data_IF_789131508997
#
_entry.id   IF_789131508997
#
_cell.length_a   1.000
_cell.length_b   1.000
_cell.length_c   1.000
_cell.angle_alpha   90.00
_cell.angle_beta   90.00
_cell.angle_gamma   90.00
#
_symmetry.space_group_name_H-M   'P 1'
#
loop_
_entity.id
_entity.type
_entity.pdbx_description
1 polymer ?
#
# COMPACT_ATOMS: atom_id res chain seq x y z
N UNK A 1 -36.31 22.05 -21.53
CA UNK A 1 -35.35 21.29 -21.65
C UNK A 1 -34.85 21.10 -22.96
N UNK A 2 -33.49 21.11 -23.29
CA UNK A 2 -32.77 21.39 -24.60
C UNK A 2 -32.49 19.67 -24.84
N UNK A 3 -32.78 18.91 -25.74
CA UNK A 3 -32.87 17.54 -25.83
C UNK A 3 -31.47 17.31 -26.61
N UNK A 4 -30.19 16.33 -26.64
CA UNK A 4 -28.98 16.21 -26.80
C UNK A 4 -29.03 16.47 -28.25
N UNK A 5 -30.45 15.71 -28.91
CA UNK A 5 -29.75 15.76 -30.32
C UNK A 5 -29.67 17.41 -31.01
N UNK A 6 -30.91 18.24 -30.40
CA UNK A 6 -30.41 19.76 -30.59
C UNK A 6 -29.14 20.19 -30.34
N UNK A 7 -28.73 19.85 -29.22
CA UNK A 7 -27.06 20.63 -28.86
C UNK A 7 -26.71 20.38 -29.84
N UNK A 8 -26.36 19.21 -29.79
CA UNK A 8 -25.31 18.70 -30.77
C UNK A 8 -24.97 19.22 -32.38
N UNK A 9 -26.58 19.66 -32.61
CA UNK A 9 -26.43 20.22 -34.20
C UNK A 9 -26.92 21.37 -34.01
N UNK A 10 -26.15 22.08 -32.76
CA UNK A 10 -26.08 23.88 -32.90
C UNK A 10 -24.59 23.66 -32.61
N UNK A 11 -24.23 22.61 -31.90
CA UNK A 11 -22.45 22.49 -31.88
C UNK A 11 -21.70 22.24 -33.20
N UNK A 12 -22.28 21.53 -34.15
CA UNK A 12 -22.11 21.57 -35.58
C UNK A 12 -22.05 22.56 -36.45
N UNK A 13 -22.84 23.48 -36.46
CA UNK A 13 -23.34 24.63 -37.05
C UNK A 13 -22.04 25.98 -36.31
N UNK A 14 -21.65 25.46 -34.73
CA UNK A 14 -20.82 26.79 -34.14
C UNK A 14 -19.61 26.49 -35.07
N UNK A 15 -18.98 25.28 -34.86
CA UNK A 15 -18.07 24.76 -34.86
C UNK A 15 -18.01 24.94 -36.73
N UNK A 16 -18.55 24.85 -37.65
CA UNK A 16 -18.92 25.56 -38.88
C UNK A 16 -18.41 27.13 -39.22
N UNK A 17 -19.82 27.41 -38.33
CA UNK A 17 -19.54 29.11 -38.45
C UNK A 17 -17.96 29.53 -37.90
N UNK A 18 -17.52 28.97 -36.61
CA UNK A 18 -16.07 29.29 -36.32
C UNK A 18 -15.44 29.30 -37.29
N UNK A 19 -15.24 28.31 -38.14
CA UNK A 19 -13.64 27.92 -39.11
C UNK A 19 -13.88 29.02 -40.30
N UNK A 20 -15.73 30.28 -40.26
CA UNK A 20 -15.58 31.27 -41.20
C UNK A 20 -15.25 32.30 -40.66
N UNK A 21 -15.13 32.42 -39.61
CA UNK A 21 -15.12 33.65 -38.74
C UNK A 21 -13.67 33.89 -38.54
N UNK A 22 -13.29 35.21 -38.67
CA UNK A 22 -11.57 36.14 -38.66
C UNK A 22 -10.82 35.62 -37.15
N UNK A 23 -9.80 34.99 -37.03
CA UNK A 23 -9.08 35.12 -35.75
C UNK A 23 -9.06 36.37 -35.04
N UNK A 24 -9.62 35.90 -33.77
CA UNK A 24 -10.56 37.06 -32.98
C UNK A 24 -11.53 38.16 -32.67
N UNK A 25 -12.28 37.60 -33.97
CA UNK A 25 -13.45 37.98 -33.95
C UNK A 25 -14.61 37.07 -33.20
N UNK A 26 -14.46 35.86 -33.06
CA UNK A 26 -15.10 35.02 -32.53
C UNK A 26 -16.71 34.93 -31.28
N UNK A 27 -15.43 36.00 -30.64
CA UNK A 27 -16.09 36.26 -28.96
C UNK A 27 -17.91 37.35 -29.53
N UNK A 28 -17.24 37.96 -30.16
CA UNK A 28 -18.29 39.54 -30.55
C UNK A 28 -19.17 38.97 -31.73
N UNK A 29 -19.00 37.74 -32.53
CA UNK A 29 -19.96 37.06 -33.21
C UNK A 29 -20.74 36.16 -32.66
N UNK A 30 -20.01 35.28 -31.83
CA UNK A 30 -21.25 34.71 -31.12
C UNK A 30 -22.41 35.97 -30.02
N UNK A 31 -21.68 36.79 -29.76
CA UNK A 31 -22.62 37.95 -28.84
C UNK A 31 -23.44 38.17 -29.61
N UNK A 32 -23.35 38.91 -31.06
CA UNK A 32 -23.71 39.78 -32.17
C UNK A 32 -24.91 38.63 -32.70
N UNK A 33 -24.61 37.43 -32.75
CA UNK A 33 -25.52 36.36 -33.81
C UNK A 33 -26.16 35.64 -33.15
N UNK A 34 -25.76 35.30 -32.55
CA UNK A 34 -26.21 34.26 -31.46
C UNK A 34 -27.30 33.88 -30.21
N UNK A 35 -26.18 35.39 -30.20
CA UNK A 35 -26.46 35.79 -28.20
C UNK A 35 -25.70 34.87 -26.99
N UNK A 36 -24.81 34.02 -27.38
CA UNK A 36 -24.14 32.75 -26.96
C UNK A 36 -22.65 33.50 -26.19
N UNK A 37 -22.57 33.02 -25.23
CA UNK A 37 -21.62 33.06 -24.54
C UNK A 37 -20.01 32.21 -25.20
N UNK A 38 -19.70 32.54 -24.66
CA UNK A 38 -17.74 31.56 -25.76
C UNK A 38 -18.05 30.12 -24.69
N UNK A 39 -18.23 30.50 -23.65
CA UNK A 39 -18.22 29.13 -22.63
C UNK A 39 -19.62 28.30 -23.09
N UNK A 40 -20.90 28.55 -23.40
CA UNK A 40 -21.71 27.98 -23.76
C UNK A 40 -21.45 27.32 -24.91
N UNK A 41 -20.75 27.73 -25.99
CA UNK A 41 -20.75 28.07 -27.26
C UNK A 41 -19.38 26.80 -27.40
N UNK A 42 -18.36 26.74 -26.59
CA UNK A 42 -17.66 25.77 -26.52
C UNK A 42 -17.94 24.52 -26.18
N UNK A 43 -18.87 24.53 -25.04
CA UNK A 43 -19.42 23.52 -24.71
C UNK A 43 -20.43 22.38 -25.25
N UNK A 44 -21.40 23.32 -26.06
CA UNK A 44 -22.24 22.42 -27.43
C UNK A 44 -21.45 22.22 -28.40
N UNK A 45 -20.39 23.01 -28.48
CA UNK A 45 -19.62 22.74 -29.80
C UNK A 45 -18.56 20.84 -29.16
N UNK A 46 -18.22 20.80 -27.88
CA UNK A 46 -17.42 19.85 -27.55
C UNK A 46 -18.62 18.54 -27.53
N UNK A 47 -19.97 19.00 -27.42
CA UNK A 47 -21.00 17.47 -27.51
C UNK A 47 -21.04 17.44 -28.74
N UNK A 48 -20.94 17.75 -29.96
CA UNK A 48 -20.68 17.65 -30.99
C UNK A 48 -19.56 16.64 -31.47
N UNK A 49 -18.25 16.81 -30.95
CA UNK A 49 -17.17 16.70 -30.93
C UNK A 49 -17.57 14.68 -30.68
N UNK A 50 -18.15 14.83 -29.29
CA UNK A 50 -17.99 13.79 -28.84
C UNK A 50 -19.56 12.84 -28.71
N UNK A 51 -20.45 13.12 -29.59
CA UNK A 51 -21.98 12.92 -29.90
C UNK A 51 -21.91 12.51 -31.12
N UNK A 52 -21.33 13.59 -31.91
CA UNK A 52 -21.76 13.73 -33.25
C UNK A 52 -22.00 12.66 -34.30
N UNK A 53 -20.69 11.92 -33.99
CA UNK A 53 -20.52 10.56 -34.95
C UNK A 53 -21.38 9.42 -34.83
N UNK A 54 -21.89 9.58 -33.09
CA UNK A 54 -23.28 8.39 -32.74
C UNK A 54 -24.13 8.79 -33.58
N UNK A 55 -24.80 10.10 -33.17
CA UNK A 55 -26.08 11.11 -33.81
C UNK A 55 -26.40 10.79 -35.63
N UNK A 56 -24.89 11.00 -36.11
CA UNK A 56 -25.23 11.06 -37.40
C UNK A 56 -25.39 8.98 -38.14
N UNK A 57 -24.50 8.71 -37.26
CA UNK A 57 -24.60 7.00 -37.41
C UNK A 57 -26.04 6.48 -37.90
N UNK A 58 -27.02 7.37 -35.71
CA UNK A 58 -28.69 6.61 -36.11
C UNK A 58 -28.92 7.10 -36.78
N UNK A 59 -28.67 8.43 -37.84
CA UNK A 59 -29.65 8.81 -38.88
C UNK A 59 -29.90 8.11 -39.83
N UNK A 60 -28.71 7.78 -40.09
CA UNK A 60 -27.95 6.75 -41.42
C UNK A 60 -28.80 5.27 -41.77
N UNK A 61 -29.26 4.92 -40.43
CA UNK A 61 -29.68 3.53 -40.40
C UNK A 61 -28.46 2.85 -40.42
N UNK A 62 -27.42 3.06 -39.80
CA UNK A 62 -25.80 2.49 -40.31
C UNK A 62 -25.76 1.64 -38.45
N UNK A 63 -25.68 2.35 -37.48
CA UNK A 63 -26.19 1.71 -35.95
C UNK A 63 -27.50 1.12 -35.69
N UNK A 64 -27.60 0.24 -35.10
CA UNK A 64 -28.84 0.35 -34.17
C UNK A 64 -28.79 0.83 -32.95
N UNK A 65 -27.59 1.66 -31.80
CA UNK A 65 -27.31 2.37 -31.08
C UNK A 65 -28.13 3.07 -30.94
N UNK A 66 -29.67 3.14 -29.91
CA UNK A 66 -30.56 4.02 -29.54
C UNK A 66 -29.36 5.40 -29.02
N UNK A 67 -30.05 6.69 -29.88
CA UNK A 67 -29.36 7.59 -29.27
C UNK A 67 -30.29 7.71 -27.69
N UNK A 68 -28.78 8.15 -26.59
CA UNK A 68 -29.38 8.18 -25.61
C UNK A 68 -30.38 9.25 -24.97
N UNK A 69 -31.52 9.22 -24.55
CA UNK A 69 -32.37 10.45 -23.82
C UNK A 69 -31.67 11.24 -23.21
N UNK A 70 -31.44 12.02 -23.18
CA UNK A 70 -30.26 12.81 -22.75
C UNK A 70 -30.65 14.45 -22.31
N UNK A 71 -30.83 15.32 -21.68
CA UNK A 71 -30.67 16.42 -21.99
C UNK A 71 -29.53 17.17 -21.89
N UNK A 72 -29.38 18.45 -22.43
CA UNK A 72 -28.30 19.19 -22.68
C UNK A 72 -27.12 19.02 -21.15
N UNK A 73 -27.71 19.30 -20.57
CA UNK A 73 -27.02 19.52 -19.21
C UNK A 73 -26.44 17.92 -18.40
N UNK A 74 -27.33 16.65 -18.57
CA UNK A 74 -26.80 15.43 -18.32
C UNK A 74 -25.45 15.23 -19.07
N UNK A 75 -25.78 15.40 -20.48
CA UNK A 75 -24.74 15.31 -21.40
C UNK A 75 -23.25 15.66 -21.34
N UNK A 76 -23.39 17.13 -20.42
CA UNK A 76 -22.38 17.70 -20.55
C UNK A 76 -21.32 17.06 -18.89
N UNK A 77 -22.46 16.60 -17.81
CA UNK A 77 -22.13 16.42 -16.62
C UNK A 77 -21.33 14.72 -17.06
N UNK A 78 -22.26 14.05 -17.95
CA UNK A 78 -21.27 12.50 -18.42
C UNK A 78 -19.77 12.91 -19.19
N UNK A 79 -19.82 13.38 -19.48
CA UNK A 79 -18.34 14.20 -20.49
C UNK A 79 -17.05 14.47 -19.75
N UNK A 80 -17.63 14.46 -17.83
CA UNK A 80 -16.79 14.08 -17.23
C UNK A 80 -16.22 12.54 -16.54
N UNK A 81 -16.75 11.61 -17.01
CA UNK A 81 -16.45 10.11 -17.03
C UNK A 81 -15.88 9.85 -18.83
N UNK A 82 -14.90 9.02 -18.35
CA UNK A 82 -13.88 8.72 -19.40
C UNK A 82 -15.13 8.14 -20.54
N UNK A 83 -15.25 8.29 -22.08
CA UNK A 83 -15.83 7.74 -23.14
C UNK A 83 -16.37 6.05 -22.95
N UNK A 84 -15.37 5.86 -22.65
CA UNK A 84 -15.09 4.10 -22.03
C UNK A 84 -16.03 3.62 -21.08
N UNK A 85 -16.39 4.76 -20.40
CA UNK A 85 -17.27 3.96 -18.99
C UNK A 85 -18.50 4.79 -19.32
N UNK A 86 -18.17 5.68 -19.88
CA UNK A 86 -20.21 6.38 -20.31
C UNK A 86 -21.14 5.74 -20.07
N UNK A 87 -21.25 4.44 -21.52
CA UNK A 87 -22.34 3.64 -21.55
C UNK A 87 -22.88 2.58 -19.97
N UNK A 88 -21.61 2.15 -19.55
CA UNK A 88 -22.00 1.32 -18.47
C UNK A 88 -22.16 1.93 -17.31
N UNK A 89 -22.13 3.17 -17.09
CA UNK A 89 -22.67 4.43 -16.52
C UNK A 89 -24.06 4.41 -16.20
N UNK A 90 -24.10 4.85 -17.64
CA UNK A 90 -25.38 4.94 -18.29
C UNK A 90 -26.37 4.27 -17.88
N UNK A 91 -26.03 2.89 -18.19
CA UNK A 91 -26.49 1.56 -17.82
C UNK A 91 -27.06 1.35 -16.39
N UNK A 92 -26.28 1.56 -15.51
CA UNK A 92 -26.39 1.32 -14.05
C UNK A 92 -27.01 1.97 -13.20
N UNK A 93 -26.99 3.33 -13.58
CA UNK A 93 -27.53 4.68 -13.05
C UNK A 93 -28.89 4.97 -13.98
N UNK A 94 -29.59 4.46 -14.30
CA UNK A 94 -30.81 4.85 -15.20
C UNK A 94 -30.75 6.17 -15.28
N UNK A 95 -29.44 7.01 -16.11
CA UNK A 95 -29.29 8.54 -16.31
C UNK A 95 -30.76 9.18 -17.05
N UNK A 96 -30.97 8.65 -18.05
CA UNK A 96 -32.29 8.97 -18.74
C UNK A 96 -33.43 9.56 -17.44
N UNK A 97 -33.74 9.01 -16.37
CA UNK A 97 -34.75 9.35 -15.32
C UNK A 97 -34.40 10.35 -13.98
N UNK A 98 -33.10 10.03 -13.77
CA UNK A 98 -32.25 11.21 -12.80
C UNK A 98 -32.49 12.30 -12.60
N UNK A 99 -32.47 13.14 -12.12
CA UNK A 99 -32.19 14.52 -12.32
C UNK A 99 -30.70 14.71 -12.40
N UNK A 100 -30.67 16.21 -13.19
CA UNK A 100 -29.56 17.04 -12.98
C UNK A 100 -28.69 16.91 -11.35
N UNK A 101 -29.33 17.30 -10.48
CA UNK A 101 -28.87 16.83 -9.42
C UNK A 101 -27.97 16.06 -8.49
N UNK A 102 -29.08 14.96 -9.42
CA UNK A 102 -28.80 13.39 -8.56
C UNK A 102 -27.71 12.71 -9.69
N UNK A 103 -27.31 13.14 -11.07
CA UNK A 103 -26.28 12.42 -11.89
C UNK A 103 -25.21 13.40 -11.09
N UNK A 104 -25.09 14.35 -10.87
CA UNK A 104 -24.05 15.43 -10.70
C UNK A 104 -23.67 14.56 -9.17
N UNK A 105 -24.24 14.13 -8.24
CA UNK A 105 -24.35 13.35 -6.91
C UNK A 105 -23.38 12.24 -7.33
N UNK A 106 -24.16 11.23 -8.12
CA UNK A 106 -23.43 9.61 -8.83
C UNK A 106 -22.19 10.49 -9.56
N UNK A 107 -22.43 10.79 -10.40
CA UNK A 107 -20.65 11.38 -10.62
C UNK A 107 -19.54 11.13 -9.56
N UNK A 108 -19.71 12.25 -8.65
CA UNK A 108 -18.89 13.11 -7.54
C UNK A 108 -18.58 11.35 -6.65
N UNK A 109 -19.75 10.60 -6.40
CA UNK A 109 -19.52 9.62 -5.45
C UNK A 109 -18.62 8.32 -6.20
N UNK A 110 -19.18 8.20 -7.64
CA UNK A 110 -18.41 7.52 -7.97
C UNK A 110 -16.47 7.72 -8.13
N UNK A 111 -16.18 9.19 -8.44
CA UNK A 111 -15.31 9.94 -8.43
C UNK A 111 -14.79 9.59 -6.93
N UNK A 112 -15.45 9.83 -5.73
CA UNK A 112 -14.86 9.39 -4.22
C UNK A 112 -14.85 8.07 -4.29
N UNK A 113 -15.10 7.40 -5.21
CA UNK A 113 -14.86 5.98 -4.57
C UNK A 113 -13.93 5.23 -5.38
N UNK A 114 -13.67 5.80 -6.33
CA UNK A 114 -12.29 5.20 -7.10
C UNK A 114 -11.01 6.34 -6.73
N UNK A 115 -11.13 7.27 -6.39
CA UNK A 115 -9.90 7.94 -5.29
C UNK A 115 -9.76 7.25 -3.73
N UNK A 116 -10.72 6.92 -3.34
CA UNK A 116 -10.93 5.88 -2.16
C UNK A 116 -9.91 4.22 -2.45
N UNK A 117 -10.41 3.49 -3.84
CA UNK A 117 -10.01 2.77 -4.09
C UNK A 117 -8.68 2.33 -4.53
N UNK A 118 -8.46 3.27 -5.11
CA UNK A 118 -6.49 4.06 -5.60
C UNK A 118 -6.16 3.90 -4.82
N UNK A 119 -6.32 4.54 -3.16
CA UNK A 119 -5.92 5.04 -1.97
C UNK A 119 -5.66 3.62 -1.07
N UNK A 120 -6.80 2.68 -1.21
CA UNK A 120 -6.60 1.37 -0.40
C UNK A 120 -5.67 0.84 -1.38
N UNK A 121 -5.62 0.41 -2.88
CA UNK A 121 -4.59 -0.29 -3.38
C UNK A 121 -3.34 0.02 -3.60
N UNK A 122 -2.87 1.39 -3.15
CA UNK A 122 -1.57 1.49 -3.05
C UNK A 122 -0.96 1.49 -1.57
N UNK A 123 -2.10 1.63 -0.38
CA UNK A 123 -1.91 0.92 0.81
C UNK A 123 -1.31 -0.66 1.23
N UNK A 124 -2.18 -1.28 0.45
CA UNK A 124 -2.45 -2.47 0.01
C UNK A 124 -1.23 -3.19 -0.33
N UNK A 125 -0.47 -2.32 -1.51
CA UNK A 125 0.79 -2.38 -2.10
C UNK A 125 2.12 -2.18 -0.96
N UNK A 126 1.54 -1.13 -0.31
CA UNK A 126 2.90 -0.82 0.93
C UNK A 126 3.52 -1.80 1.79
N UNK A 127 1.65 -2.34 2.54
CA UNK A 127 1.69 -3.19 3.34
C UNK A 127 2.21 -4.60 2.79
N UNK A 128 2.27 -5.45 1.70
CA UNK A 128 2.53 -6.41 1.19
C UNK A 128 4.07 -6.65 1.27
N UNK A 129 4.40 -5.39 0.50
CA UNK A 129 6.19 -4.81 0.53
C UNK A 129 6.64 -4.52 2.12
N UNK A 130 5.64 -4.40 3.19
CA UNK A 130 6.58 -4.05 4.63
C UNK A 130 6.12 -5.53 5.07
N UNK A 131 5.34 -6.83 4.55
CA UNK A 131 4.73 -7.86 5.26
C UNK A 131 6.52 -8.66 4.28
N UNK A 132 6.14 -8.96 3.27
CA UNK A 132 7.44 -9.40 2.89
C UNK A 132 8.55 -9.26 3.09
N UNK A 133 9.05 -8.01 3.72
CA UNK A 133 10.68 -7.87 3.95
C UNK A 133 10.58 -8.26 5.55
N UNK A 134 9.50 -8.18 6.25
CA UNK A 134 9.72 -8.57 7.69
C UNK A 134 9.77 -10.09 7.57
N UNK A 135 8.84 -10.51 7.06
CA UNK A 135 9.23 -12.22 6.66
C UNK A 135 9.99 -13.18 6.23
N UNK A 136 11.06 -12.51 5.43
CA UNK A 136 12.97 -12.25 5.09
C UNK A 136 13.24 -11.82 6.23
N UNK A 137 13.38 -11.20 6.61
CA UNK A 137 13.60 -11.32 8.19
C UNK A 137 14.19 -11.69 9.30
N UNK A 138 12.99 -11.98 9.69
CA UNK A 138 12.25 -13.50 10.34
C UNK A 138 12.88 -14.56 10.18
N UNK A 139 13.34 -14.86 8.79
CA UNK A 139 13.46 -16.15 8.56
C UNK A 139 14.73 -16.06 8.13
N UNK A 140 15.73 -15.22 7.96
CA UNK A 140 17.17 -15.28 8.21
C UNK A 140 17.63 -15.13 9.58
N UNK A 141 16.86 -14.51 10.82
CA UNK A 141 16.96 -14.86 12.02
C UNK A 141 16.83 -15.84 12.51
N UNK A 142 15.69 -16.51 12.17
CA UNK A 142 15.33 -18.27 12.19
C UNK A 142 16.45 -19.23 11.84
N UNK A 143 17.24 -18.80 10.98
CA UNK A 143 18.17 -19.37 10.23
C UNK A 143 19.84 -19.38 11.25
N UNK A 144 20.14 -18.22 11.44
CA UNK A 144 21.31 -17.59 12.38
C UNK A 144 20.91 -18.74 14.01
N UNK A 145 20.06 -18.19 14.13
CA UNK A 145 19.49 -18.63 15.78
C UNK A 145 19.71 -20.39 15.49
N UNK A 146 19.24 -21.01 14.54
CA UNK A 146 19.05 -22.81 14.49
C UNK A 146 21.06 -22.76 14.06
N UNK A 147 21.72 -22.23 13.23
CA UNK A 147 23.01 -21.88 13.39
C UNK A 147 23.83 -22.05 14.59
N UNK A 148 23.32 -21.32 15.95
CA UNK A 148 24.05 -20.91 16.93
C UNK A 148 23.49 -22.03 18.00
N UNK A 149 22.65 -22.37 17.85
CA UNK A 149 22.01 -23.26 18.39
C UNK A 149 22.85 -25.13 18.15
N UNK A 150 23.14 -25.48 16.94
CA UNK A 150 23.75 -26.27 16.41
C UNK A 150 25.16 -26.53 16.60
N UNK A 151 25.79 -25.06 16.81
CA UNK A 151 27.21 -24.93 17.82
C UNK A 151 27.65 -25.39 18.59
N UNK A 152 26.58 -24.74 19.30
CA UNK A 152 26.71 -24.96 20.96
C UNK A 152 26.67 -26.32 20.80
N UNK A 153 25.43 -27.27 20.57
CA UNK A 153 25.31 -28.42 20.79
C UNK A 153 26.88 -29.40 20.40
N UNK A 154 27.33 -28.81 19.44
CA UNK A 154 28.00 -29.80 18.81
C UNK A 154 29.45 -29.79 19.69
N UNK A 155 29.70 -28.31 20.19
CA UNK A 155 30.36 -28.18 21.62
C UNK A 155 30.26 -28.85 23.05
N UNK A 156 28.93 -28.90 22.83
CA UNK A 156 28.25 -29.75 24.22
C UNK A 156 28.64 -31.13 24.20
N UNK A 157 28.92 -31.82 22.83
CA UNK A 157 29.21 -33.25 22.76
C UNK A 157 30.55 -33.36 22.47
N UNK A 158 31.39 -32.19 22.46
CA UNK A 158 32.74 -32.47 21.92
C UNK A 158 33.22 -32.61 23.87
N UNK A 159 33.03 -31.82 24.69
CA UNK A 159 33.34 -31.65 26.11
C UNK A 159 32.72 -33.15 26.21
N UNK A 160 32.24 -33.63 26.44
CA UNK A 160 31.04 -34.99 26.65
C UNK A 160 32.24 -35.89 26.65
N UNK A 161 32.65 -36.06 25.18
CA UNK A 161 33.56 -36.84 24.26
C UNK A 161 35.52 -36.63 25.49
N UNK A 162 35.31 -35.34 25.92
CA UNK A 162 36.60 -35.19 26.15
C UNK A 162 36.56 -35.64 27.80
N UNK A 163 35.32 -35.70 28.22
CA UNK A 163 35.19 -35.95 29.80
C UNK A 163 35.60 -37.52 29.87
N UNK A 164 34.74 -38.33 28.69
CA UNK A 164 34.58 -39.87 28.36
C UNK A 164 35.84 -40.30 28.55
N UNK A 165 36.86 -39.73 27.36
CA UNK A 165 38.02 -40.01 27.39
C UNK A 165 39.14 -39.57 28.63
N UNK A 166 38.70 -38.85 29.36
CA UNK A 166 39.46 -38.47 30.71
C UNK A 166 39.24 -39.62 31.60
N UNK A 167 38.03 -39.76 31.71
CA UNK A 167 37.68 -41.08 33.00
C UNK A 167 38.41 -42.58 32.33
N UNK A 168 38.04 -43.00 31.28
CA UNK A 168 38.98 -43.63 30.72
C UNK A 168 40.92 -43.76 30.80
N UNK A 169 40.87 -42.43 30.79
CA UNK A 169 42.67 -42.45 31.16
C UNK A 169 42.67 -42.41 32.75
N UNK A 170 41.96 -42.00 33.34
CA UNK A 170 42.26 -42.32 34.60
C UNK A 170 42.19 -43.34 35.00
N UNK A 171 41.16 -44.08 34.54
CA UNK A 171 40.99 -46.12 35.03
C UNK A 171 42.02 -46.62 34.14
N UNK A 172 42.70 -46.36 33.74
CA UNK A 172 44.00 -46.89 32.74
C UNK A 172 44.76 -46.65 33.16
N UNK A 173 45.17 -45.80 34.40
CA UNK A 173 46.65 -45.35 34.63
C UNK A 173 47.31 -44.56 33.70
N UNK A 174 46.68 -44.22 33.23
CA UNK A 174 47.82 -42.79 32.32
C UNK A 174 48.70 -42.08 33.16
N UNK A 175 49.59 -41.52 32.40
CA UNK A 175 50.46 -40.71 32.77
C UNK A 175 49.79 -39.57 33.07
N UNK A 176 50.40 -39.31 34.59
CA UNK A 176 49.64 -37.54 34.86
C UNK A 176 50.01 -36.40 33.57
N UNK A 177 50.91 -36.74 33.19
CA UNK A 177 50.85 -35.55 32.22
C UNK A 177 49.87 -35.73 30.65
N UNK A 178 49.50 -36.96 30.45
CA UNK A 178 48.22 -37.08 29.70
C UNK A 178 46.89 -36.39 30.55
N UNK A 179 46.97 -36.75 31.74
CA UNK A 179 45.35 -36.35 32.36
C UNK A 179 45.24 -34.53 32.41
N UNK A 180 46.53 -34.08 32.98
CA UNK A 180 46.78 -32.95 32.89
C UNK A 180 46.60 -31.95 31.67
N UNK A 181 46.99 -32.24 30.60
CA UNK A 181 46.16 -32.02 29.45
C UNK A 181 44.93 -32.27 28.75
N UNK A 182 44.22 -33.42 28.75
CA UNK A 182 42.80 -33.45 29.00
C UNK A 182 42.06 -32.73 29.91
N UNK A 183 42.73 -32.37 31.12
CA UNK A 183 41.73 -31.71 31.76
C UNK A 183 42.18 -29.71 31.53
N UNK A 184 43.02 -29.86 31.45
CA UNK A 184 43.35 -28.24 29.98
C UNK A 184 42.04 -27.90 28.96
N UNK A 185 42.33 -28.94 27.50
CA UNK A 185 41.65 -29.54 26.58
C UNK A 185 40.03 -29.06 27.84
N UNK A 186 40.03 -29.65 28.31
CA UNK A 186 38.46 -29.56 28.87
C UNK A 186 38.27 -27.98 29.36
N UNK A 187 39.03 -27.68 30.31
CA UNK A 187 38.64 -26.02 31.02
C UNK A 187 38.75 -25.29 29.77
N UNK A 188 39.53 -25.49 28.73
CA UNK A 188 39.57 -24.28 27.56
C UNK A 188 38.26 -24.45 26.65
N UNK A 189 37.75 -25.80 26.13
CA UNK A 189 36.59 -26.21 25.76
C UNK A 189 35.55 -25.25 26.62
N UNK A 190 35.44 -25.62 27.34
CA UNK A 190 34.29 -25.24 28.83
C UNK A 190 34.08 -23.81 28.98
N UNK A 191 35.35 -22.80 28.68
CA UNK A 191 35.62 -21.58 28.79
C UNK A 191 35.18 -21.18 27.59
N UNK A 192 35.05 -21.41 26.17
CA UNK A 192 34.77 -21.13 24.62
C UNK A 192 33.45 -21.32 24.78
N UNK A 193 32.89 -22.50 25.24
CA UNK A 193 31.18 -22.93 25.50
C UNK A 193 30.40 -21.80 25.77
N UNK A 194 31.13 -21.21 28.06
CA UNK A 194 30.51 -20.24 28.58
C UNK A 194 30.32 -18.96 27.54
N UNK A 195 31.60 -18.90 27.42
CA UNK A 195 32.11 -17.55 26.37
C UNK A 195 30.64 -17.17 25.23
N UNK A 196 30.23 -18.46 24.26
CA UNK A 196 29.56 -18.63 23.43
C UNK A 196 27.94 -18.78 24.00
N UNK A 197 28.21 -18.68 25.07
CA UNK A 197 26.75 -18.71 25.13
C UNK A 197 26.11 -17.29 25.95
N UNK A 198 27.23 -16.87 26.48
CA UNK A 198 27.00 -15.46 27.22
C UNK A 198 27.17 -14.85 25.89
N UNK A 199 27.44 -14.74 24.97
CA UNK A 199 27.58 -13.85 23.62
C UNK A 199 26.09 -14.36 23.03
N UNK A 200 26.12 -15.14 22.92
CA UNK A 200 23.97 -15.22 22.59
C UNK A 200 23.28 -14.93 23.36
N UNK A 201 23.26 -15.45 24.51
CA UNK A 201 21.82 -14.21 25.54
C UNK A 201 22.42 -13.60 25.42
N UNK A 202 23.47 -12.61 25.56
CA UNK A 202 23.71 -11.33 25.36
C UNK A 202 22.59 -10.48 24.48
N UNK A 203 22.77 -11.03 22.93
CA UNK A 203 22.25 -10.46 21.41
C UNK A 203 20.81 -10.76 21.89
N UNK A 204 20.81 -11.99 22.43
CA UNK A 204 19.05 -12.39 22.59
C UNK A 204 18.67 -10.95 23.78
N UNK A 205 19.58 -11.08 24.76
CA UNK A 205 18.45 -9.88 25.29
C UNK A 205 18.64 -8.37 24.61
N UNK A 206 19.62 -8.05 24.35
CA UNK A 206 19.80 -6.98 23.40
C UNK A 206 18.72 -6.50 22.65
N UNK A 207 18.28 -8.04 21.85
CA UNK A 207 16.96 -7.88 20.58
C UNK A 207 15.72 -7.73 21.22
N UNK A 208 15.41 -8.47 22.11
CA UNK A 208 13.78 -8.56 22.85
C UNK A 208 14.02 -7.15 23.22
N UNK A 209 14.96 -6.59 24.08
CA UNK A 209 14.66 -4.94 24.30
C UNK A 209 14.73 -4.03 23.75
N UNK A 210 15.29 -4.11 22.61
CA UNK A 210 14.90 -3.47 21.45
C UNK A 210 13.70 -3.41 20.73
N UNK A 211 12.86 -4.05 20.86
CA UNK A 211 11.78 -4.60 20.45
C UNK A 211 10.51 -3.82 21.84
N UNK A 212 10.94 -4.62 23.18
CA UNK A 212 10.12 -3.94 23.81
C UNK A 212 10.35 -2.18 23.98
N UNK A 213 11.08 -1.47 23.77
CA UNK A 213 11.47 -0.26 23.34
C UNK A 213 10.12 0.33 22.47
N UNK A 214 10.45 -0.41 21.30
CA UNK A 214 9.30 -0.18 19.97
C UNK A 214 7.95 -0.62 20.55
N UNK A 215 7.50 -0.87 21.34
CA UNK A 215 5.86 -1.22 21.69
C UNK A 215 5.68 -0.20 22.20
N UNK A 216 6.61 0.15 23.51
CA UNK A 216 6.59 0.98 24.19
C UNK A 216 6.51 2.36 23.55
N UNK A 217 6.76 2.49 22.74
CA UNK A 217 6.94 4.27 21.91
C UNK A 217 5.75 4.19 21.11
N UNK A 218 4.93 2.96 20.90
CA UNK A 218 3.60 2.69 19.77
C UNK A 218 2.59 2.79 20.56
N UNK A 219 2.56 2.18 22.17
CA UNK A 219 1.74 2.71 23.26
C UNK A 219 1.28 4.20 23.51
N UNK A 220 2.72 4.91 23.74
CA UNK A 220 2.39 6.06 24.37
C UNK A 220 1.52 7.02 23.54
N UNK A 221 1.18 7.23 21.97
CA UNK A 221 0.06 7.72 21.28
C UNK A 221 -1.26 6.71 21.92
N UNK A 222 -1.40 6.15 21.94
CA UNK A 222 -2.46 5.27 22.15
C UNK A 222 -3.25 5.09 23.82
N UNK A 223 -2.10 5.16 24.13
CA UNK A 223 -2.88 4.85 25.82
C UNK A 223 -1.67 5.27 27.07
N UNK A 224 -1.67 7.27 27.06
CA UNK A 224 -0.17 7.32 27.91
C UNK A 224 -0.12 7.03 29.41
N UNK A 225 -1.55 6.74 29.71
CA UNK A 225 -1.41 6.47 30.98
C UNK A 225 -0.62 4.33 31.13
N UNK A 226 -1.20 4.02 30.62
CA UNK A 226 -0.41 2.50 30.27
C UNK A 226 1.16 2.72 29.70
N UNK A 227 1.13 3.56 28.79
CA UNK A 227 2.72 3.57 28.95
C UNK A 227 3.53 4.12 29.96
N UNK A 228 3.39 4.83 30.85
CA UNK A 228 3.74 5.52 32.05
C UNK A 228 4.15 4.30 33.04
N UNK A 229 2.85 3.61 33.52
CA UNK A 229 3.12 2.30 33.73
C UNK A 229 3.85 1.14 33.57
N UNK A 230 3.90 1.14 32.51
CA UNK A 230 5.09 0.30 31.47
C UNK A 230 6.48 -0.03 31.90
N UNK A 231 6.41 1.57 31.50
CA UNK A 231 8.53 2.06 31.50
C UNK A 231 8.43 2.18 33.14
N UNK A 232 7.72 2.23 34.18
CA UNK A 232 7.87 2.07 35.03
C UNK A 232 8.87 1.04 35.29
N UNK A 233 7.91 -0.27 34.91
CA UNK A 233 7.95 -1.66 34.74
C UNK A 233 9.38 -1.90 34.52
N UNK A 234 9.50 -1.92 33.55
CA UNK A 234 10.50 -1.76 32.75
C UNK A 234 12.03 -1.23 33.12
N UNK A 235 11.53 -0.25 33.68
CA UNK A 235 12.74 0.59 34.64
C UNK A 235 13.38 0.13 35.96
N UNK A 236 11.91 -0.46 36.39
CA UNK A 236 12.20 -1.18 38.12
C UNK A 236 12.53 -2.48 37.47
N UNK A 237 12.77 -3.23 36.35
CA UNK A 237 13.06 -4.78 36.41
C UNK A 237 14.93 -4.45 35.82
N UNK A 238 15.55 -3.07 34.86
CA UNK A 238 16.71 -3.24 35.07
C UNK A 238 17.21 -2.78 35.70
N UNK A 239 16.83 -2.22 36.89
CA UNK A 239 17.47 -1.68 38.29
C UNK A 239 17.92 -3.23 38.71
N UNK A 240 16.66 -4.14 38.76
CA UNK A 240 16.94 -5.17 39.42
C UNK A 240 18.22 -6.26 38.69
N UNK A 241 18.04 -6.02 37.89
CA UNK A 241 19.16 -6.94 36.10
C UNK A 241 20.61 -6.21 36.92
N UNK A 242 20.69 -5.01 36.95
CA UNK A 242 22.00 -4.13 37.38
C UNK A 242 22.13 -3.99 38.76
N UNK A 243 21.50 -4.42 39.34
CA UNK A 243 22.16 -5.11 40.75
C UNK A 243 22.96 -6.76 41.31
N UNK A 244 22.46 -7.31 39.82
CA UNK A 244 22.50 -8.76 39.96
C UNK A 244 24.10 -8.95 38.70
N UNK A 245 24.79 -7.81 38.50
CA UNK A 245 26.18 -7.97 37.72
C UNK A 245 26.53 -7.13 38.13
#
# INVERSE_FOLDING_TARGET
RMLLYSSVEIGRRLTEAKSMVNHGEWGKWLENSVSYSQSTANKLMRLFEEYGAKLTAAQDGSNSESIPDLSYTQAIILLGIPEEERESFMAENDVADMSTRELKQAVRERDQALNEKAELQNTLTANQGAVTKITSERDELRKQTSGLQAAIHTKELTIKSLQEKMAAAKEGEASAAKIAALEKDIKTAQIKLSANKVSFLYNNIAKEFEELLKELIKLAPADPEAHEKYKSEVSGLIGKIAERL
#
